data_IF_554881585492
#
_entry.id   IF_554881585492
#
_cell.length_a   1.000
_cell.length_b   1.000
_cell.length_c   1.000
_cell.angle_alpha   90.00
_cell.angle_beta   90.00
_cell.angle_gamma   90.00
#
_symmetry.space_group_name_H-M   'P 1'
#
loop_
_entity.id
_entity.type
_entity.pdbx_description
1 polymer ?
#
# COMPACT_ATOMS: atom_id res chain seq x y z
N UNK A 1 -12.42 -22.79 -4.52
CA UNK A 1 -13.31 -22.13 -4.08
C UNK A 1 -14.73 -21.98 -5.48
N UNK A 2 -16.14 -22.15 -4.99
CA UNK A 2 -16.75 -21.91 -5.81
C UNK A 2 -16.64 -20.74 -6.22
N UNK A 3 -16.75 -20.45 -7.13
CA UNK A 3 -17.42 -18.92 -8.18
C UNK A 3 -18.86 -18.68 -8.38
N UNK A 4 -19.12 -17.55 -7.50
CA UNK A 4 -20.44 -17.27 -7.53
C UNK A 4 -20.89 -16.20 -8.61
N UNK A 5 -21.33 -16.61 -9.30
CA UNK A 5 -22.00 -15.44 -10.48
C UNK A 5 -22.92 -14.41 -9.86
N UNK A 6 -22.98 -12.86 -10.10
CA UNK A 6 -23.68 -11.98 -9.83
C UNK A 6 -24.40 -11.36 -11.08
N UNK A 7 -24.95 -10.79 -10.78
CA UNK A 7 -25.94 -9.71 -12.00
C UNK A 7 -26.02 -8.62 -11.52
N UNK A 8 -25.48 -7.55 -12.12
CA UNK A 8 -25.49 -5.95 -11.44
C UNK A 8 -26.25 -5.29 -12.94
N UNK A 9 -27.05 -4.63 -12.57
CA UNK A 9 -27.41 -3.19 -13.63
C UNK A 9 -26.30 -2.73 -13.39
N UNK A 10 -25.76 -1.78 -14.93
CA UNK A 10 -24.68 -0.85 -15.23
C UNK A 10 -25.03 0.59 -15.49
N UNK A 11 -25.73 1.56 -15.04
CA UNK A 11 -25.73 3.15 -15.88
C UNK A 11 -24.90 2.89 -17.09
N UNK A 12 -25.61 3.69 -18.19
CA UNK A 12 -25.15 3.64 -19.36
C UNK A 12 -24.04 4.41 -19.60
N UNK A 13 -23.65 5.71 -18.88
CA UNK A 13 -22.41 6.41 -18.85
C UNK A 13 -21.52 5.54 -18.22
N UNK A 14 -21.66 4.97 -16.91
CA UNK A 14 -20.67 3.73 -16.22
C UNK A 14 -20.40 2.67 -17.04
N UNK A 15 -21.20 2.51 -18.15
CA UNK A 15 -20.63 0.97 -18.78
C UNK A 15 -19.84 1.32 -20.33
N UNK A 16 -20.39 2.86 -20.64
CA UNK A 16 -19.15 3.34 -21.82
C UNK A 16 -17.50 3.73 -21.03
N UNK A 17 -17.72 4.41 -19.71
CA UNK A 17 -16.56 4.48 -19.02
C UNK A 17 -15.56 2.67 -18.91
N UNK A 18 -16.41 1.96 -18.12
CA UNK A 18 -15.69 0.70 -18.23
C UNK A 18 -15.19 0.13 -19.62
N UNK A 19 -16.38 0.16 -21.17
CA UNK A 19 -15.94 -0.10 -22.12
C UNK A 19 -14.25 0.79 -22.79
N UNK A 20 -14.45 2.00 -22.51
CA UNK A 20 -13.04 2.61 -22.84
C UNK A 20 -12.06 2.03 -21.95
N UNK A 21 -12.17 1.91 -20.48
CA UNK A 21 -10.85 1.59 -19.57
C UNK A 21 -10.67 0.23 -20.40
N UNK A 22 -11.44 -0.62 -20.67
CA UNK A 22 -11.31 -2.08 -21.06
C UNK A 22 -10.50 -1.96 -22.46
N UNK A 23 -10.95 -0.81 -23.03
CA UNK A 23 -10.19 -0.78 -24.52
C UNK A 23 -8.60 -0.34 -23.99
N UNK A 24 -8.45 0.68 -23.60
CA UNK A 24 -7.18 1.90 -23.10
C UNK A 24 -5.84 0.73 -22.29
N UNK A 25 -6.61 -0.41 -21.67
CA UNK A 25 -5.83 -1.14 -20.69
C UNK A 25 -5.87 -2.45 -20.95
N UNK A 26 -6.01 -2.99 -22.33
CA UNK A 26 -6.45 -4.39 -22.63
C UNK A 26 -7.22 -5.42 -21.52
N UNK A 27 -7.93 -4.65 -20.84
CA UNK A 27 -9.03 -5.53 -19.56
C UNK A 27 -9.81 -6.21 -19.96
N UNK A 28 -10.81 -7.35 -19.50
CA UNK A 28 -11.46 -7.40 -19.73
C UNK A 28 -12.67 -6.56 -18.85
N UNK A 29 -13.50 -6.01 -18.76
CA UNK A 29 -14.81 -5.45 -18.29
C UNK A 29 -15.10 -6.24 -16.68
N UNK A 30 -14.98 -7.74 -16.79
CA UNK A 30 -15.33 -8.59 -15.94
C UNK A 30 -14.45 -8.37 -14.59
N UNK A 31 -13.09 -8.22 -15.21
CA UNK A 31 -11.88 -8.33 -14.24
C UNK A 31 -11.98 -6.32 -13.97
N UNK A 32 -12.94 -5.41 -14.49
CA UNK A 32 -12.02 -4.03 -14.28
C UNK A 32 -13.49 -4.12 -13.04
N UNK A 33 -14.69 -4.88 -13.16
CA UNK A 33 -15.66 -4.69 -12.10
C UNK A 33 -15.00 -5.55 -11.13
N UNK A 34 -14.48 -6.93 -10.92
CA UNK A 34 -14.16 -7.41 -9.86
C UNK A 34 -13.34 -6.59 -9.02
N UNK A 35 -12.40 -5.90 -9.97
CA UNK A 35 -11.02 -5.33 -9.43
C UNK A 35 -11.91 -4.02 -8.29
N UNK A 36 -12.41 -3.13 -9.12
CA UNK A 36 -13.43 -1.99 -8.42
C UNK A 36 -13.87 -2.74 -6.96
N UNK A 37 -14.97 -3.80 -7.31
CA UNK A 37 -15.55 -3.79 -5.68
C UNK A 37 -14.79 -4.24 -5.00
N UNK A 38 -13.86 -5.29 -5.17
CA UNK A 38 -12.18 -5.35 -4.39
C UNK A 38 -12.21 -4.24 -3.68
N UNK A 39 -11.68 -2.86 -4.29
CA UNK A 39 -11.25 -2.02 -4.00
C UNK A 39 -12.10 -1.07 -3.29
N UNK A 40 -13.38 -1.21 -3.45
CA UNK A 40 -14.56 -0.77 -3.08
C UNK A 40 -14.77 -1.32 -1.38
N UNK A 41 -14.58 -2.59 -1.46
CA UNK A 41 -14.58 -3.49 -0.33
C UNK A 41 -13.17 -3.39 0.95
N UNK A 42 -12.19 -3.42 0.23
CA UNK A 42 -11.07 -2.83 0.86
C UNK A 42 -11.07 -1.34 1.83
N UNK A 43 -11.51 -0.34 0.66
CA UNK A 43 -11.12 0.78 1.01
C UNK A 43 -12.55 1.30 2.28
N UNK A 44 -13.91 1.29 1.76
CA UNK A 44 -14.76 1.64 1.96
C UNK A 44 -15.54 0.83 3.03
N UNK A 45 -15.19 -0.51 3.70
CA UNK A 45 -15.57 -1.54 4.27
C UNK A 45 -14.72 -1.02 5.52
N UNK A 46 -13.44 -0.26 5.72
CA UNK A 46 -13.05 0.23 6.99
C UNK A 46 -13.80 0.50 7.79
N UNK A 47 -13.82 0.65 9.22
CA UNK A 47 -14.96 0.95 10.30
C UNK A 47 -14.13 2.65 10.24
N UNK A 48 -12.78 3.18 9.81
CA UNK A 48 -12.42 3.99 10.11
C UNK A 48 -12.91 5.44 8.88
N UNK A 49 -12.94 6.43 9.38
CA UNK A 49 -13.55 7.45 8.20
C UNK A 49 -12.04 7.86 7.51
N UNK A 50 -12.70 7.37 6.31
CA UNK A 50 -11.39 7.77 5.64
C UNK A 50 -11.53 9.21 4.18
N UNK A 51 -10.61 9.57 4.31
CA UNK A 51 -10.19 10.98 3.10
C UNK A 51 -9.55 10.96 2.81
N UNK A 52 -9.95 11.15 1.14
CA UNK A 52 -9.54 10.64 0.19
C UNK A 52 -8.35 11.48 -0.35
N UNK A 53 -7.38 11.65 -0.41
CA UNK A 53 -6.41 12.98 -0.86
C UNK A 53 -5.85 12.44 -2.18
N UNK A 54 -5.67 13.64 -3.46
CA UNK A 54 -4.91 13.33 -4.41
C UNK A 54 -3.68 13.40 -4.08
N UNK A 55 -2.88 12.50 -4.86
CA UNK A 55 -1.31 12.84 -4.70
C UNK A 55 -0.78 14.24 -4.79
N UNK A 56 -1.45 14.95 -5.35
CA UNK A 56 -0.86 16.45 -5.16
C UNK A 56 -0.88 16.94 -3.68
N UNK A 57 -2.32 16.59 -3.57
CA UNK A 57 -2.47 17.31 -2.20
C UNK A 57 -1.97 16.80 -0.88
N UNK A 58 -1.61 15.40 -0.91
CA UNK A 58 -0.83 14.59 -0.08
C UNK A 58 0.39 15.07 -0.21
N UNK A 59 1.14 15.27 -1.32
CA UNK A 59 2.18 15.82 -1.29
C UNK A 59 2.65 17.41 -0.50
N UNK A 60 1.75 17.93 -1.44
CA UNK A 60 1.69 19.54 -0.89
C UNK A 60 1.59 19.57 0.85
N UNK A 61 0.74 18.79 1.25
CA UNK A 61 0.47 18.74 2.83
C UNK A 61 1.82 18.22 3.37
N UNK A 62 2.51 17.13 3.17
CA UNK A 62 3.55 16.83 3.64
C UNK A 62 4.87 17.35 3.89
N UNK A 63 4.29 18.80 2.59
CA UNK A 63 5.62 20.18 2.41
C UNK A 63 5.32 20.69 3.51
N UNK A 64 4.62 21.14 4.17
CA UNK A 64 4.27 21.88 4.99
C UNK A 64 4.41 21.54 6.70
N UNK A 65 4.93 20.57 6.79
CA UNK A 65 5.38 19.42 7.69
C UNK A 65 6.89 19.57 7.75
N UNK A 66 7.52 19.73 9.15
CA UNK A 66 8.60 19.40 9.65
C UNK A 66 9.20 18.04 9.71
N UNK A 67 10.13 17.46 9.92
CA UNK A 67 10.19 15.72 10.05
C UNK A 67 9.68 15.54 11.24
N UNK A 68 9.75 16.20 12.46
CA UNK A 68 8.86 15.99 13.61
C UNK A 68 7.49 15.14 13.08
N UNK A 69 6.76 16.38 12.67
CA UNK A 69 5.34 15.93 12.37
C UNK A 69 5.34 14.86 11.32
N UNK A 70 6.11 14.83 10.31
CA UNK A 70 6.00 13.71 9.09
C UNK A 70 6.26 12.06 10.14
N UNK A 71 7.18 12.50 10.74
CA UNK A 71 7.40 10.81 11.93
C UNK A 71 6.06 10.75 12.62
N UNK A 72 5.35 11.49 13.05
CA UNK A 72 4.15 11.02 13.97
C UNK A 72 3.11 11.06 12.90
N UNK A 73 2.89 11.56 11.82
CA UNK A 73 2.12 11.72 10.62
C UNK A 73 2.04 9.80 10.62
N UNK A 74 3.58 9.59 10.23
CA UNK A 74 3.93 7.82 10.17
C UNK A 74 3.26 6.68 11.06
N UNK A 75 3.29 7.31 12.05
CA UNK A 75 3.44 6.45 13.46
C UNK A 75 1.83 6.17 13.28
N UNK A 76 1.12 7.56 13.30
CA UNK A 76 -0.20 7.56 12.97
C UNK A 76 -0.99 6.13 11.61
N UNK A 77 -0.23 6.27 10.98
CA UNK A 77 -0.68 5.65 9.71
C UNK A 77 -0.51 4.57 9.77
N UNK A 78 1.26 4.51 10.58
CA UNK A 78 1.19 2.96 10.97
C UNK A 78 -0.03 1.83 11.92
N UNK A 79 -0.41 2.47 13.01
CA UNK A 79 -0.99 2.04 13.63
C UNK A 79 -2.39 2.01 12.84
N UNK A 80 -2.86 3.06 11.94
CA UNK A 80 -4.32 2.38 11.20
C UNK A 80 -4.10 1.79 10.75
N UNK A 81 -2.92 0.98 9.95
CA UNK A 81 -2.38 0.41 8.91
C UNK A 81 -2.45 -0.81 9.61
N UNK A 82 -2.33 -1.24 10.80
CA UNK A 82 -2.18 -2.47 11.72
C UNK A 82 -3.87 -2.62 11.76
N UNK A 83 -4.76 -1.70 12.15
CA UNK A 83 -5.98 -2.46 12.37
C UNK A 83 -6.84 -3.00 11.06
N UNK A 84 -6.44 -1.93 9.70
CA UNK A 84 -7.23 -2.68 8.66
C UNK A 84 -6.26 -3.79 8.29
N UNK A 85 -4.93 -4.04 8.03
CA UNK A 85 -4.19 -5.52 7.76
C UNK A 85 -4.43 -6.71 8.57
N UNK A 86 -5.35 -6.94 9.37
CA UNK A 86 -5.95 -7.84 9.78
C UNK A 86 -7.68 -7.86 9.38
N UNK A 87 -8.15 -7.10 9.06
CA UNK A 87 -9.22 -6.54 8.19
C UNK A 87 -8.49 -7.12 6.59
N UNK A 88 -7.87 -7.08 6.58
CA UNK A 88 -7.29 -7.24 4.85
C UNK A 88 -6.99 -8.56 4.52
N UNK A 89 -6.41 -9.40 5.63
CA UNK A 89 -6.06 -10.24 5.65
C UNK A 89 -6.98 -11.23 5.58
N UNK A 90 -7.94 -10.74 5.83
CA UNK A 90 -9.31 -12.26 6.64
C UNK A 90 -10.07 -11.93 5.52
N UNK A 91 -11.16 -11.05 4.92
CA UNK A 91 -11.39 -10.43 4.00
C UNK A 91 -10.70 -10.97 2.29
N UNK A 92 -9.45 -10.34 2.43
CA UNK A 92 -9.13 -10.36 0.87
C UNK A 92 -8.59 -12.18 0.49
N UNK A 93 -8.09 -12.84 1.32
CA UNK A 93 -7.13 -13.81 0.64
C UNK A 93 -7.93 -15.00 1.56
N UNK A 94 -8.73 -14.83 2.25
CA UNK A 94 -9.81 -15.97 3.26
C UNK A 94 -8.98 -16.99 3.93
N UNK A 95 -8.05 -16.29 4.21
CA UNK A 95 -6.90 -17.03 5.26
C UNK A 95 -6.91 -17.40 6.57
N UNK A 96 -7.98 -18.16 7.62
CA UNK A 96 -8.11 -17.86 8.39
C UNK A 96 -6.74 -18.67 9.42
N UNK A 97 -5.37 -18.87 8.98
CA UNK A 97 -4.46 -19.27 9.44
C UNK A 97 -3.11 -18.49 8.95
N UNK A 98 -3.18 -17.10 8.09
CA UNK A 98 -1.89 -16.69 7.55
C UNK A 98 -1.38 -16.44 9.02
N UNK A 99 -0.27 -17.09 9.16
CA UNK A 99 1.11 -16.75 10.57
C UNK A 99 1.64 -15.28 9.64
N UNK A 100 1.36 -14.35 10.60
CA UNK A 100 1.88 -12.86 9.99
C UNK A 100 3.32 -13.07 10.72
N UNK A 101 3.76 -13.03 9.10
CA UNK A 101 5.33 -13.42 8.95
C UNK A 101 5.76 -11.70 9.06
N UNK A 102 6.70 -11.33 9.42
CA UNK A 102 7.49 -10.30 8.32
C UNK A 102 7.82 -9.96 6.90
N UNK A 103 7.99 -11.08 6.18
CA UNK A 103 8.49 -11.58 5.00
C UNK A 103 6.61 -11.50 4.12
N UNK A 104 5.34 -11.73 5.05
CA UNK A 104 3.79 -11.72 4.42
C UNK A 104 3.58 -10.25 4.89
N UNK A 105 4.17 -9.53 5.62
CA UNK A 105 3.32 -8.30 6.20
C UNK A 105 4.39 -6.79 5.23
N UNK A 106 5.76 -7.47 5.06
CA UNK A 106 6.69 -6.30 4.45
C UNK A 106 5.74 -6.56 2.94
N UNK A 107 5.75 -7.91 2.16
CA UNK A 107 5.47 -8.03 0.90
C UNK A 107 3.76 -7.23 0.71
N UNK A 108 3.02 -7.60 1.32
CA UNK A 108 1.69 -7.45 1.45
C UNK A 108 1.71 -5.82 1.18
N UNK A 109 2.31 -5.39 2.46
CA UNK A 109 2.70 -3.39 2.17
C UNK A 109 3.08 -2.70 1.27
N UNK A 110 4.69 -3.33 0.58
CA UNK A 110 5.13 -2.80 -0.67
C UNK A 110 4.30 -3.25 -1.89
N UNK A 111 3.83 -4.93 -1.99
CA UNK A 111 3.77 -5.34 -2.97
C UNK A 111 2.09 -5.27 -3.17
N UNK A 112 1.45 -4.78 -2.53
CA UNK A 112 0.13 -4.57 -2.80
C UNK A 112 -0.48 -2.76 -2.22
N UNK A 113 -0.32 -2.40 -1.06
CA UNK A 113 -0.36 -1.05 -0.47
C UNK A 113 0.15 -0.13 -1.54
N UNK A 114 1.33 0.03 -1.81
CA UNK A 114 2.35 0.68 -2.07
C UNK A 114 2.17 0.90 -3.55
N UNK A 115 1.74 -0.32 -4.68
CA UNK A 115 1.41 -0.21 -6.15
C UNK A 115 0.04 0.12 -6.61
N UNK A 116 0.02 -0.40 -7.67
CA UNK A 116 -1.45 -0.08 -7.97
C UNK A 116 -2.44 -0.73 -7.76
N UNK A 117 -2.19 -1.72 -6.95
CA UNK A 117 -3.19 -2.51 -6.43
C UNK A 117 -4.21 -2.09 -5.31
N UNK A 118 -3.27 -0.57 -4.38
CA UNK A 118 -3.32 -0.05 -3.17
C UNK A 118 -3.76 0.82 -3.37
N UNK A 119 -2.44 2.05 -2.69
CA UNK A 119 -2.85 3.36 -2.68
C UNK A 119 -1.75 4.02 -4.24
N UNK A 120 -1.27 3.35 -4.52
CA UNK A 120 -0.48 3.74 -5.73
C UNK A 120 0.55 4.69 -5.81
N UNK A 121 1.19 4.78 -4.33
CA UNK A 121 2.15 5.36 -4.02
C UNK A 121 3.51 5.86 -4.62
N UNK A 122 3.84 4.47 -5.57
CA UNK A 122 5.34 4.03 -6.06
C UNK A 122 4.77 4.13 -7.56
N UNK A 123 5.38 4.73 -8.47
CA UNK A 123 5.67 4.05 -9.85
C UNK A 123 6.56 2.74 -10.15
N UNK A 124 7.42 2.14 -8.93
CA UNK A 124 8.08 0.73 -9.05
C UNK A 124 8.51 0.98 -7.76
N UNK A 125 7.91 -0.23 -7.18
CA UNK A 125 8.62 -0.74 -5.75
C UNK A 125 9.19 -2.34 -5.52
N UNK A 126 10.12 -2.24 -5.15
CA UNK A 126 10.05 -4.23 -5.00
C UNK A 126 10.93 -3.73 -3.34
N UNK A 127 10.93 -5.01 -2.82
CA UNK A 127 11.60 -5.93 -1.88
C UNK A 127 12.40 -7.19 -2.14
N UNK A 128 13.85 -6.86 -1.97
CA UNK A 128 14.63 -8.22 -1.99
C UNK A 128 15.21 -8.64 -1.17
N UNK A 129 14.73 -10.37 -0.65
CA UNK A 129 15.10 -10.91 0.52
C UNK A 129 16.21 -11.32 0.26
N UNK A 130 17.26 -11.53 1.20
CA UNK A 130 18.40 -12.07 1.95
C UNK A 130 18.38 -12.85 3.12
N UNK A 131 19.35 -14.18 3.33
CA UNK A 131 18.59 -14.89 4.26
C UNK A 131 18.51 -13.65 5.96
N UNK A 132 19.24 -12.53 6.46
CA UNK A 132 18.87 -12.14 7.43
C UNK A 132 18.58 -10.09 7.33
N UNK A 133 18.57 -10.30 5.81
CA UNK A 133 18.06 -9.18 5.76
C UNK A 133 17.00 -8.29 4.49
N UNK A 134 16.54 -7.38 4.29
CA UNK A 134 15.30 -7.02 3.19
C UNK A 134 15.74 -5.46 3.03
N UNK A 135 15.73 -5.45 1.59
CA UNK A 135 16.07 -3.74 0.69
C UNK A 135 14.95 -3.72 0.74
N UNK A 136 14.45 -2.85 1.03
CA UNK A 136 13.08 -2.15 -0.44
C UNK A 136 13.75 -0.72 -0.99
N UNK A 137 13.79 -0.88 -2.30
CA UNK A 137 13.17 0.34 -2.92
C UNK A 137 12.03 0.31 -3.36
N UNK A 138 12.21 1.81 -3.74
CA UNK A 138 10.75 2.27 -4.23
C UNK A 138 11.25 4.13 -5.15
N UNK A 139 10.53 4.01 -6.38
CA UNK A 139 10.51 5.41 -7.14
C UNK A 139 8.97 5.87 -7.04
N UNK A 140 9.34 7.46 -6.40
CA UNK A 140 7.81 7.87 -7.13
C UNK A 140 8.08 9.78 -7.56
N UNK A 141 7.24 10.21 -7.31
CA UNK A 141 6.95 11.95 -7.97
C UNK A 141 6.56 12.79 -6.80
N UNK A 142 6.66 12.50 -5.45
CA UNK A 142 5.88 13.15 -4.75
C UNK A 142 6.93 13.71 -3.69
N UNK A 143 7.84 13.94 -3.92
CA UNK A 143 8.53 15.28 -2.91
C UNK A 143 10.23 14.17 -1.82
N UNK A 144 11.08 14.63 -1.25
CA UNK A 144 11.94 14.35 -0.43
C UNK A 144 10.77 14.23 0.55
N UNK A 145 9.89 15.10 1.30
CA UNK A 145 8.87 14.85 2.53
C UNK A 145 8.13 13.42 1.99
N UNK A 146 8.09 13.13 1.31
CA UNK A 146 7.20 11.83 0.75
C UNK A 146 7.67 10.37 1.07
N UNK A 147 9.25 10.73 0.66
CA UNK A 147 10.90 9.71 0.69
C UNK A 147 10.79 9.75 2.18
N UNK A 148 10.98 10.67 3.11
CA UNK A 148 10.89 10.40 4.58
C UNK A 148 9.29 10.24 5.40
N UNK A 149 8.51 10.39 4.71
CA UNK A 149 7.14 9.33 5.36
C UNK A 149 6.89 8.22 5.10
N UNK A 150 7.65 7.79 3.62
CA UNK A 150 7.14 6.49 3.37
C UNK A 150 8.53 5.40 4.30
N UNK A 151 9.59 6.06 4.44
CA UNK A 151 10.19 5.65 5.36
C UNK A 151 10.20 5.09 6.43
N UNK A 152 9.32 6.50 7.52
CA UNK A 152 8.73 6.32 8.51
C UNK A 152 7.97 5.36 8.78
N UNK A 153 6.83 4.73 7.92
CA UNK A 153 6.19 3.77 7.38
C UNK A 153 7.03 2.37 7.57
N UNK A 154 7.69 2.43 6.77
CA UNK A 154 8.40 1.26 6.52
C UNK A 154 9.13 0.70 7.69
N UNK A 155 9.85 1.73 8.32
CA UNK A 155 10.31 1.48 9.69
C UNK A 155 10.01 0.59 10.73
N UNK A 156 8.64 1.32 11.08
CA UNK A 156 8.37 0.91 11.65
C UNK A 156 7.07 -0.69 11.38
N UNK A 157 7.08 -0.61 10.42
CA UNK A 157 6.64 -2.17 9.67
C UNK A 157 7.81 -3.12 10.62
N UNK A 158 9.03 -2.81 9.57
CA UNK A 158 10.37 -3.72 9.85
C UNK A 158 10.70 -3.42 11.55
N UNK A 159 10.33 -2.93 12.27
CA UNK A 159 10.87 -2.27 13.55
C UNK A 159 10.16 -3.83 14.51
N UNK A 160 8.78 -3.53 14.05
CA UNK A 160 7.74 -4.68 14.85
C UNK A 160 8.12 -6.10 14.17
N UNK A 161 8.38 -6.44 13.44
CA UNK A 161 9.13 -7.73 13.18
C UNK A 161 10.43 -7.64 13.67
N UNK A 162 11.06 -7.31 14.34
CA UNK A 162 12.69 -6.84 14.69
C UNK A 162 13.70 -7.00 13.93
N UNK A 163 13.69 -5.80 12.86
CA UNK A 163 14.62 -5.74 11.87
C UNK A 163 15.06 -4.22 12.20
N UNK A 164 16.09 -4.18 11.89
CA UNK A 164 16.96 -2.41 12.60
C UNK A 164 17.39 -2.21 11.17
N UNK A 165 16.97 -0.92 11.11
CA UNK A 165 17.73 -0.12 9.61
C UNK A 165 19.00 -0.20 9.65
N UNK A 166 19.73 -0.66 8.46
CA UNK A 166 21.27 -0.65 8.41
C UNK A 166 21.72 0.42 7.38
N UNK A 167 21.19 1.08 6.64
CA UNK A 167 21.55 1.93 5.44
C UNK A 167 20.00 2.24 4.98
N UNK A 168 20.41 3.72 4.39
CA UNK A 168 19.44 4.65 3.70
C UNK A 168 19.85 5.06 2.91
N UNK A 169 19.06 5.52 2.05
CA UNK A 169 19.17 6.67 0.88
C UNK A 169 17.78 6.87 0.01
N UNK A 170 17.64 8.26 0.63
CA UNK A 170 16.45 8.91 0.20
C UNK A 170 16.73 10.16 -0.68
N UNK A 171 15.67 10.38 -1.77
CA UNK A 171 15.80 11.47 -2.37
C UNK A 171 14.19 12.10 -2.71
N UNK A 172 14.25 13.27 -4.36
CA UNK A 172 12.81 13.74 -4.25
C UNK A 172 12.13 12.62 -4.76
N UNK A 173 12.69 11.70 -5.48
CA UNK A 173 11.94 10.61 -6.06
C UNK A 173 12.38 9.59 -5.96
N UNK A 174 13.08 9.15 -4.70
CA UNK A 174 13.43 7.91 -4.64
C UNK A 174 13.63 7.09 -3.61
N UNK A 175 13.46 5.95 -2.69
CA UNK A 175 14.03 5.15 -1.53
C UNK A 175 14.71 4.23 -2.01
N UNK A 176 15.50 3.88 -1.01
CA UNK A 176 16.67 2.83 -0.82
C UNK A 176 16.68 2.36 0.63
N UNK A 177 16.06 1.27 1.14
CA UNK A 177 16.23 1.07 2.92
C UNK A 177 16.54 -0.24 2.86
N UNK A 178 17.71 -0.55 3.52
CA UNK A 178 18.04 -2.11 3.62
C UNK A 178 17.94 -2.20 5.44
N UNK A 179 17.18 -3.24 5.82
CA UNK A 179 17.16 -3.87 7.24
C UNK A 179 17.66 -5.30 7.34
N UNK A 180 18.63 -5.25 8.64
CA UNK A 180 19.20 -6.49 8.55
C UNK A 180 18.21 -6.95 10.07
N UNK A 181 17.71 -8.16 10.12
CA UNK A 181 16.93 -8.90 11.40
C UNK A 181 18.10 -8.90 12.28
N UNK A 182 17.35 -9.05 13.88
CA UNK A 182 18.38 -8.83 14.63
C UNK A 182 16.83 -9.97 15.87
N UNK A 183 18.10 -10.53 16.19
CA UNK A 183 17.61 -11.38 16.92
C UNK A 183 17.21 -10.68 18.74
N UNK A 184 16.12 -10.56 18.78
CA UNK A 184 16.24 -10.24 20.72
C UNK A 184 16.22 -11.74 21.14
#
# INVERSE_FOLDING_TARGET
MKDKVVTVRIEDILWEEIKKYSQDHDMSKSKITRDALKKYFSIYRNPLPIILWSRNEFAFALNCLNDKQIESLADISFQNGLEGMDILVQDLFNIEDLKFTARNAISLLVNYTFTEKGQNWFSKVKTIWHKNKVIIYGNHENGINFSKYAKYIILRFTEYFSYELILEELNENKIYLEFKFTKK
#
